data_IF_230268052800
#
_entry.id   IF_230268052800
#
_cell.length_a   1.000
_cell.length_b   1.000
_cell.length_c   1.000
_cell.angle_alpha   90.00
_cell.angle_beta   90.00
_cell.angle_gamma   90.00
#
_symmetry.space_group_name_H-M   'P 1'
#
loop_
_entity.id
_entity.type
_entity.pdbx_description
1 polymer ?
#
# COMPACT_ATOMS: atom_id res chain seq x y z
N UNK A 1 -39.06 -46.38 13.47
CA UNK A 1 -37.71 -45.92 12.87
C UNK A 1 -37.78 -44.65 12.37
N UNK A 2 -37.24 -44.14 12.96
CA UNK A 2 -37.09 -42.34 12.82
C UNK A 2 -35.57 -42.37 12.27
N UNK A 3 -35.07 -42.15 10.96
CA UNK A 3 -34.03 -41.49 10.53
C UNK A 3 -33.63 -40.17 10.58
N UNK A 4 -32.54 -39.68 11.41
CA UNK A 4 -32.44 -38.20 11.21
C UNK A 4 -31.57 -38.08 10.51
N UNK A 5 -32.07 -37.08 9.36
CA UNK A 5 -31.12 -36.63 8.27
C UNK A 5 -30.26 -35.56 8.71
N UNK A 6 -29.12 -35.54 8.84
CA UNK A 6 -28.21 -34.72 9.21
C UNK A 6 -27.99 -34.32 7.72
N UNK A 7 -28.14 -32.86 7.90
CA UNK A 7 -27.46 -32.11 6.88
C UNK A 7 -26.50 -31.54 6.70
N UNK A 8 -24.97 -32.17 6.09
CA UNK A 8 -23.73 -31.73 5.80
C UNK A 8 -23.62 -30.63 5.17
N UNK A 9 -23.57 -28.98 5.92
CA UNK A 9 -23.65 -27.50 5.25
C UNK A 9 -21.96 -27.97 4.61
N UNK A 10 -21.20 -27.97 3.91
CA UNK A 10 -19.69 -27.61 3.14
C UNK A 10 -19.47 -25.76 3.43
N UNK A 11 -19.21 -26.17 4.61
CA UNK A 11 -18.40 -24.18 5.13
C UNK A 11 -17.62 -24.32 3.99
N UNK A 12 -17.47 -23.36 2.77
CA UNK A 12 -16.75 -23.16 2.05
C UNK A 12 -15.34 -21.73 2.63
N UNK A 13 -14.74 -21.89 3.01
CA UNK A 13 -13.84 -21.06 3.57
C UNK A 13 -13.39 -19.95 2.28
N UNK A 14 -13.96 -19.24 2.20
CA UNK A 14 -13.68 -17.51 1.13
C UNK A 14 -12.50 -17.07 1.95
N UNK A 15 -11.31 -17.36 1.52
CA UNK A 15 -9.82 -16.57 1.77
C UNK A 15 -10.14 -15.58 1.91
N UNK A 16 -10.17 -14.38 2.39
CA UNK A 16 -9.93 -12.92 1.83
C UNK A 16 -8.68 -12.88 1.21
N UNK A 17 -9.04 -12.87 -0.20
CA UNK A 17 -7.87 -12.33 -0.85
C UNK A 17 -7.32 -10.87 -0.57
N UNK A 18 -6.28 -10.88 0.11
CA UNK A 18 -5.58 -9.28 0.94
C UNK A 18 -5.23 -8.45 -0.22
N UNK A 19 -6.81 -7.59 -1.19
CA UNK A 19 -6.51 -6.51 -1.94
C UNK A 19 -6.02 -5.95 -1.54
N UNK A 20 -4.67 -5.52 -2.42
CA UNK A 20 -4.29 -3.94 -1.81
C UNK A 20 -5.32 -3.00 -2.38
N UNK A 21 -5.69 -1.83 -1.66
CA UNK A 21 -6.69 -0.83 -2.31
C UNK A 21 -5.93 0.07 -2.67
N UNK A 22 -6.03 0.79 -3.70
CA UNK A 22 -5.54 2.09 -3.83
C UNK A 22 -5.49 2.99 -2.44
N UNK A 23 -4.16 3.74 -2.49
CA UNK A 23 -4.53 4.52 -1.55
C UNK A 23 -3.98 3.67 -0.24
N UNK A 24 -3.81 2.41 -0.76
CA UNK A 24 -3.28 1.70 0.39
C UNK A 24 -1.65 1.27 0.70
N UNK A 25 -1.01 0.25 1.77
CA UNK A 25 -0.06 0.30 1.68
C UNK A 25 0.86 -1.17 0.76
N UNK A 26 1.65 -0.98 0.25
CA UNK A 26 2.43 -2.09 -0.56
C UNK A 26 2.64 -3.70 -0.36
N UNK A 27 2.61 -4.66 -1.12
CA UNK A 27 2.75 -5.88 -0.32
C UNK A 27 4.04 -6.56 -1.40
N UNK A 28 3.80 -8.04 -0.89
CA UNK A 28 4.77 -8.45 -2.18
C UNK A 28 6.49 -8.57 -1.66
N UNK A 29 6.60 -8.08 -0.55
CA UNK A 29 8.33 -7.62 -0.61
C UNK A 29 8.61 -6.44 -1.49
N UNK A 30 7.69 -5.84 -1.82
CA UNK A 30 7.82 -4.02 -2.10
C UNK A 30 8.40 -3.14 -0.56
N UNK A 31 8.21 -1.83 -1.10
CA UNK A 31 8.94 -0.68 0.18
C UNK A 31 7.63 -0.71 1.26
N UNK A 32 8.08 -1.15 2.33
CA UNK A 32 6.79 -1.23 3.39
C UNK A 32 6.65 0.54 3.57
N UNK A 33 7.20 1.53 3.30
CA UNK A 33 7.18 2.88 3.07
C UNK A 33 6.00 2.85 1.79
N UNK A 34 5.93 2.53 0.85
CA UNK A 34 5.40 3.04 -0.50
C UNK A 34 3.96 2.73 -0.26
N UNK A 35 3.46 3.68 -1.29
CA UNK A 35 1.69 3.66 -1.55
C UNK A 35 1.29 3.13 -2.52
N UNK A 36 0.17 2.15 -2.90
CA UNK A 36 0.10 1.36 -3.97
C UNK A 36 -1.09 2.73 -4.66
N UNK A 37 -0.34 2.88 -5.74
CA UNK A 37 -0.76 4.57 -6.85
C UNK A 37 -1.11 4.09 -8.13
N UNK A 38 -1.45 5.53 -9.09
CA UNK A 38 -0.90 5.61 -10.44
C UNK A 38 0.57 5.55 -10.78
N UNK A 39 0.91 4.48 -11.08
CA UNK A 39 2.19 5.05 -11.45
C UNK A 39 2.57 6.30 -12.38
N UNK A 40 1.83 6.92 -13.29
CA UNK A 40 1.77 8.08 -13.66
C UNK A 40 2.17 8.97 -12.53
N UNK A 41 1.10 9.15 -11.85
CA UNK A 41 0.94 10.19 -10.51
C UNK A 41 2.14 9.86 -9.60
N UNK A 42 2.38 8.54 -9.19
CA UNK A 42 3.58 8.37 -8.92
C UNK A 42 5.24 9.44 -9.40
N UNK A 43 5.26 8.88 -10.61
CA UNK A 43 6.50 9.10 -11.40
C UNK A 43 6.40 10.90 -12.05
N UNK A 44 5.68 11.29 -12.16
CA UNK A 44 4.84 12.50 -12.74
C UNK A 44 4.56 14.00 -11.67
N UNK A 45 3.89 13.19 -10.48
CA UNK A 45 3.61 14.14 -9.84
C UNK A 45 4.24 14.59 -8.57
N UNK A 46 4.82 12.95 -7.95
CA UNK A 46 5.56 13.13 -6.90
C UNK A 46 6.70 12.77 -6.77
N UNK A 47 7.71 12.44 -8.18
CA UNK A 47 8.73 11.95 -8.47
C UNK A 47 9.28 11.01 -7.73
N UNK A 48 8.50 10.34 -7.54
CA UNK A 48 9.06 8.53 -6.70
C UNK A 48 9.38 7.70 -7.48
N UNK A 49 10.01 6.68 -6.81
CA UNK A 49 10.24 5.16 -7.46
C UNK A 49 8.64 4.39 -7.58
N UNK A 50 7.99 4.21 -8.80
CA UNK A 50 7.05 2.92 -8.93
C UNK A 50 8.00 1.57 -9.30
N UNK A 51 7.62 0.71 -8.27
CA UNK A 51 7.78 -0.69 -8.32
C UNK A 51 6.24 -1.17 -8.74
N UNK A 52 6.11 -2.27 -9.91
CA UNK A 52 4.88 -2.77 -10.25
C UNK A 52 4.98 -4.43 -9.29
N UNK A 53 5.86 -4.52 -9.25
CA UNK A 53 6.39 -6.16 -8.61
C UNK A 53 7.01 -6.93 -9.77
N UNK A 54 6.64 -8.57 -9.32
CA UNK A 54 6.81 -8.81 -10.66
C UNK A 54 5.19 -10.34 -10.87
N UNK A 55 5.12 -10.66 -12.17
CA UNK A 55 4.50 -11.47 -12.35
C UNK A 55 3.97 -12.76 -11.09
N UNK A 56 2.82 -12.80 -10.78
CA UNK A 56 2.19 -13.96 -9.82
C UNK A 56 2.82 -13.29 -8.48
N UNK A 57 3.45 -11.67 -7.89
CA UNK A 57 3.70 -11.37 -7.01
C UNK A 57 3.32 -9.84 -7.47
N UNK A 58 2.15 -9.46 -7.88
CA UNK A 58 2.62 -7.96 -7.91
C UNK A 58 2.20 -7.19 -6.49
N UNK A 59 3.34 -5.77 -6.69
CA UNK A 59 3.43 -4.83 -5.50
C UNK A 59 2.00 -4.34 -4.87
N UNK A 60 1.23 -4.47 -5.93
CA UNK A 60 -0.21 -3.91 -5.34
C UNK A 60 -1.33 -5.37 -5.86
N UNK A 61 -1.35 -6.08 -5.26
CA UNK A 61 -2.52 -6.87 -5.42
C UNK A 61 -3.67 -6.74 -6.15
N UNK A 62 -4.42 -7.36 -7.24
CA UNK A 62 -5.85 -6.69 -6.71
C UNK A 62 -6.43 -5.50 -7.60
N UNK A 63 -5.42 -4.58 -7.42
CA UNK A 63 -5.62 -3.50 -8.41
C UNK A 63 -5.48 -3.77 -10.15
N UNK A 64 -5.28 -2.63 -10.25
CA UNK A 64 -5.29 -2.74 -11.89
C UNK A 64 -3.62 -2.26 -12.54
N UNK A 65 -3.06 -2.82 -13.42
CA UNK A 65 -1.87 -3.00 -13.93
C UNK A 65 -1.20 -1.28 -13.74
N UNK A 66 -1.96 -0.16 -14.09
CA UNK A 66 -1.75 0.89 -13.48
C UNK A 66 -0.90 1.18 -11.99
N UNK A 67 -1.69 0.67 -11.37
CA UNK A 67 -1.06 1.00 -9.97
C UNK A 67 -0.35 -0.09 -9.02
N UNK A 68 0.91 0.95 -9.06
CA UNK A 68 2.34 0.17 -8.97
C UNK A 68 2.48 0.94 -7.00
N UNK A 69 3.35 0.30 -6.60
CA UNK A 69 3.80 0.74 -5.36
C UNK A 69 4.81 1.85 -5.86
N UNK A 70 4.37 2.96 -5.03
CA UNK A 70 4.84 4.03 -5.00
C UNK A 70 5.93 4.46 -4.14
N UNK A 71 6.93 4.50 -3.92
CA UNK A 71 8.07 4.94 -2.93
C UNK A 71 8.80 6.83 -3.04
N UNK A 72 8.47 7.73 -2.09
CA UNK A 72 8.70 9.02 -2.50
C UNK A 72 9.84 9.44 -1.53
N UNK A 73 10.99 9.57 -1.69
CA UNK A 73 12.29 10.29 -1.46
C UNK A 73 12.87 10.68 -2.05
N UNK A 74 13.20 12.04 -1.71
CA UNK A 74 12.54 13.23 -0.70
C UNK A 74 10.89 13.37 -1.12
N UNK A 75 10.79 13.46 0.28
CA UNK A 75 9.15 14.10 -0.17
C UNK A 75 8.72 15.53 -0.53
N UNK A 76 7.99 15.82 -1.21
CA UNK A 76 7.79 17.02 -1.75
C UNK A 76 8.21 18.58 -0.78
N UNK A 77 8.23 18.50 0.17
CA UNK A 77 8.29 19.88 1.30
C UNK A 77 9.94 19.80 1.91
N UNK A 78 10.51 18.45 1.73
CA UNK A 78 11.88 18.72 2.33
C UNK A 78 12.48 18.29 1.17
N UNK A 79 13.94 19.14 0.80
CA UNK A 79 14.69 18.18 -0.63
C UNK A 79 15.81 17.74 0.70
N UNK A 80 15.19 16.83 1.45
CA UNK A 80 16.47 15.83 2.33
C UNK A 80 16.07 14.32 2.34
N UNK A 81 17.20 13.63 2.03
CA UNK A 81 17.02 12.18 2.06
C UNK A 81 16.10 11.57 3.30
N UNK A 82 16.50 12.42 4.29
CA UNK A 82 16.05 12.30 6.01
C UNK A 82 14.39 11.88 5.80
N UNK A 83 13.59 13.00 4.84
CA UNK A 83 12.11 12.58 5.11
C UNK A 83 11.67 11.77 3.85
N UNK A 84 11.01 11.02 4.08
CA UNK A 84 10.49 9.98 3.18
C UNK A 84 8.44 10.29 3.25
N UNK A 85 7.95 10.39 2.37
CA UNK A 85 6.24 9.61 2.51
C UNK A 85 6.35 8.40 3.36
N UNK A 86 6.19 8.21 4.06
CA UNK A 86 5.45 7.33 4.69
C UNK A 86 4.01 6.67 5.64
N UNK A 87 3.85 5.55 5.69
CA UNK A 87 2.67 5.99 6.84
C UNK A 87 2.85 6.20 8.34
N UNK A 88 1.61 6.98 8.67
CA UNK A 88 1.95 8.16 9.88
C UNK A 88 2.63 6.85 10.92
N UNK A 89 1.91 5.36 11.21
CA UNK A 89 2.19 4.65 12.26
C UNK A 89 4.03 4.29 12.50
N UNK A 90 4.61 5.03 11.40
CA UNK A 90 6.08 4.90 11.09
C UNK A 90 7.20 6.16 11.07
N UNK A 91 6.58 7.25 11.27
CA UNK A 91 7.15 8.53 11.36
C UNK A 91 7.94 8.10 12.95
N UNK A 92 9.18 8.68 12.84
CA UNK A 92 9.69 8.91 14.19
C UNK A 92 9.35 9.73 15.38
N UNK A 93 9.10 10.99 14.43
CA UNK A 93 8.58 12.08 15.35
C UNK A 93 7.20 12.53 15.07
N UNK A 94 6.50 13.31 15.94
CA UNK A 94 5.55 13.69 15.93
C UNK A 94 5.11 14.99 14.35
N UNK A 95 6.21 14.92 13.94
CA UNK A 95 6.07 16.27 13.25
C UNK A 95 5.98 15.66 11.90
N UNK A 96 4.26 15.70 11.27
CA UNK A 96 4.43 15.49 9.93
C UNK A 96 3.70 16.26 8.64
N UNK A 97 3.79 16.29 8.08
CA UNK A 97 2.96 16.86 7.14
C UNK A 97 2.08 16.45 6.08
N UNK A 98 0.78 16.87 5.56
CA UNK A 98 -0.10 15.69 4.93
C UNK A 98 0.16 16.19 3.27
N UNK A 99 1.47 16.33 2.76
CA UNK A 99 1.53 16.67 1.56
C UNK A 99 1.39 15.13 0.35
N UNK A 100 1.73 13.61 1.00
CA UNK A 100 1.82 12.50 0.16
C UNK A 100 0.50 12.48 0.04
N UNK A 101 0.42 11.33 -1.18
CA UNK A 101 -0.74 11.01 -2.25
C UNK A 101 -1.46 9.94 -1.26
N UNK A 102 -1.60 9.60 0.26
CA UNK A 102 -2.39 9.10 0.56
C UNK A 102 -3.21 10.17 1.80
N UNK A 103 -2.98 11.32 1.70
CA UNK A 103 -4.07 11.99 2.72
C UNK A 103 -3.17 12.54 4.65
N UNK A 104 -4.25 11.90 5.47
CA UNK A 104 -3.36 12.02 7.09
C UNK A 104 -2.64 10.55 7.66
N UNK A 105 -3.22 9.58 6.74
CA UNK A 105 -2.30 8.55 7.08
C UNK A 105 -0.97 8.19 6.13
N UNK A 106 -0.82 8.82 5.09
CA UNK A 106 0.58 8.81 4.58
C UNK A 106 0.92 9.96 4.61
N UNK A 107 2.27 10.44 4.80
CA UNK A 107 2.56 11.61 5.31
C UNK A 107 3.93 11.95 5.14
N UNK A 108 4.37 13.15 4.97
CA UNK A 108 5.93 13.51 4.91
C UNK A 108 6.48 13.52 6.34
N UNK A 109 7.25 12.38 6.68
CA UNK A 109 8.09 12.53 8.26
C UNK A 109 9.23 12.02 8.29
N UNK A 110 10.09 11.77 9.43
CA UNK A 110 11.48 11.32 9.43
C UNK A 110 11.33 10.36 9.41
N UNK A 111 11.82 8.96 8.54
CA UNK A 111 11.30 7.82 8.53
C UNK A 111 11.92 6.48 9.55
N UNK A 112 11.24 5.67 10.14
CA UNK A 112 12.53 4.66 10.65
C UNK A 112 13.48 4.26 10.92
#
# INVERSE_FOLDING_TARGET
MRQTFTLLFPITLLSPSILAAVNGPCSNGADINGICIDRGRCINTYHGHSDPGRPGAWSCPGTPNNIECCSIVPCPTFNSQDFGCTWRSRCQNLGFIPVCPGGNDFVCCEER
#
